data_IF_674525107787
#
_entry.id   IF_674525107787
#
_cell.length_a   1.000
_cell.length_b   1.000
_cell.length_c   1.000
_cell.angle_alpha   90.00
_cell.angle_beta   90.00
_cell.angle_gamma   90.00
#
_symmetry.space_group_name_H-M   'P 1'
#
loop_
_entity.id
_entity.type
_entity.pdbx_description
1 polymer ?
#
# COMPACT_ATOMS: atom_id res chain seq x y z
N UNK A 1 11.40 -5.47 -14.24
CA UNK A 1 10.93 -6.52 -14.09
C UNK A 1 9.62 -6.56 -12.79
N UNK A 2 8.88 -7.08 -12.21
CA UNK A 2 7.76 -7.40 -11.94
C UNK A 2 8.15 -7.38 -9.93
N UNK A 3 8.13 -6.99 -8.92
CA UNK A 3 8.73 -7.01 -7.71
C UNK A 3 8.51 -8.65 -7.16
N UNK A 4 7.60 -9.44 -7.61
CA UNK A 4 7.45 -10.98 -7.44
C UNK A 4 8.52 -11.70 -8.08
N UNK A 5 8.40 -10.98 -9.45
CA UNK A 5 9.74 -11.58 -10.60
C UNK A 5 10.99 -11.72 -9.42
N UNK A 6 11.48 -10.63 -8.87
CA UNK A 6 12.47 -9.62 -8.76
C UNK A 6 12.81 -10.58 -7.07
N UNK A 7 11.70 -11.10 -6.21
CA UNK A 7 11.86 -12.17 -5.16
C UNK A 7 12.41 -13.37 -5.51
N UNK A 8 10.95 -14.15 -6.62
CA UNK A 8 11.75 -15.10 -7.04
C UNK A 8 13.15 -15.34 -7.57
N UNK A 9 13.97 -14.10 -8.15
CA UNK A 9 15.13 -14.10 -8.92
C UNK A 9 15.98 -14.16 -7.61
N UNK A 10 15.86 -13.34 -6.70
CA UNK A 10 16.98 -13.45 -5.48
C UNK A 10 17.61 -14.87 -5.01
N UNK A 11 16.63 -15.29 -5.00
CA UNK A 11 16.99 -17.28 -4.40
C UNK A 11 18.49 -17.58 -5.36
N UNK A 12 18.66 -17.21 -6.53
CA UNK A 12 19.63 -17.37 -7.39
C UNK A 12 21.09 -16.61 -7.08
N UNK A 13 21.11 -16.64 -5.96
CA UNK A 13 22.44 -15.33 -5.67
C UNK A 13 22.90 -15.95 -4.02
N UNK A 14 23.75 -16.26 -4.28
CA UNK A 14 24.69 -16.49 -2.83
C UNK A 14 24.54 -15.92 -1.91
N UNK A 15 24.22 -15.85 -0.74
CA UNK A 15 23.80 -15.20 0.75
C UNK A 15 24.36 -13.72 0.82
N UNK A 16 25.71 -13.29 0.64
CA UNK A 16 26.04 -12.06 0.66
C UNK A 16 25.71 -10.87 -0.49
N UNK A 17 25.51 -11.69 -2.00
CA UNK A 17 24.79 -11.34 -2.72
C UNK A 17 23.06 -10.86 -2.58
N UNK A 18 22.60 -12.10 -2.45
CA UNK A 18 21.01 -11.71 -2.15
C UNK A 18 20.44 -10.51 -1.18
N UNK A 19 21.63 -10.68 0.23
CA UNK A 19 21.43 -9.21 1.19
C UNK A 19 21.39 -8.06 0.72
N UNK A 20 22.39 -8.01 -0.26
CA UNK A 20 22.97 -6.42 -1.04
C UNK A 20 21.71 -6.38 -1.84
N UNK A 21 21.00 -7.13 -2.81
CA UNK A 21 19.67 -6.88 -3.53
C UNK A 21 18.74 -6.69 -3.14
N UNK A 22 18.51 -7.35 -2.17
CA UNK A 22 16.91 -6.85 -1.17
C UNK A 22 16.96 -5.73 -0.72
N UNK A 23 18.62 -5.25 -0.32
CA UNK A 23 18.10 -3.77 -0.04
C UNK A 23 18.25 -2.96 -1.04
N UNK A 24 17.93 -3.22 -2.10
CA UNK A 24 17.92 -2.80 -3.04
C UNK A 24 16.52 -2.66 -3.90
N UNK A 25 15.51 -3.39 -3.25
CA UNK A 25 14.50 -3.73 -4.04
C UNK A 25 13.28 -2.52 -3.84
N UNK A 26 13.64 -1.39 -3.47
CA UNK A 26 12.72 -0.12 -3.82
C UNK A 26 12.65 0.37 -5.27
N UNK A 27 14.23 0.34 -5.70
CA UNK A 27 14.24 0.58 -6.84
C UNK A 27 13.34 -0.41 -8.35
N UNK A 28 12.90 -1.39 -7.81
CA UNK A 28 12.29 -2.28 -8.67
C UNK A 28 11.04 -1.86 -9.46
N UNK A 29 10.24 -1.22 -8.19
CA UNK A 29 9.11 -0.36 -8.66
C UNK A 29 9.31 0.74 -9.98
N UNK A 30 7.90 0.26 -10.95
CA UNK A 30 8.41 1.66 -11.83
C UNK A 30 8.70 2.97 -11.63
N UNK A 31 10.03 3.61 -11.53
CA UNK A 31 10.43 5.21 -11.57
C UNK A 31 10.32 5.82 -13.00
N UNK A 32 10.16 7.27 -12.70
CA UNK A 32 10.03 8.36 -13.79
C UNK A 32 11.63 8.54 -13.87
N UNK A 33 12.47 8.18 -12.85
CA UNK A 33 14.12 9.21 -12.35
C UNK A 33 14.93 8.32 -13.40
N UNK A 34 15.76 8.98 -14.03
CA UNK A 34 16.83 8.06 -14.46
C UNK A 34 17.60 7.49 -13.79
N UNK A 35 17.78 8.01 -12.66
CA UNK A 35 18.82 7.22 -12.09
C UNK A 35 17.88 6.00 -11.39
N UNK A 36 16.87 6.69 -10.56
CA UNK A 36 16.63 4.63 -10.54
C UNK A 36 15.81 3.73 -11.47
N UNK A 37 15.67 4.14 -12.70
CA UNK A 37 15.81 3.26 -13.97
C UNK A 37 17.21 2.73 -13.98
N UNK A 38 18.39 3.80 -14.19
CA UNK A 38 19.38 2.87 -14.28
C UNK A 38 19.44 1.61 -12.87
N UNK A 39 19.26 2.15 -11.56
CA UNK A 39 19.53 1.17 -10.42
C UNK A 39 18.74 -0.04 -10.92
N UNK A 40 17.49 -0.05 -11.05
CA UNK A 40 16.64 -0.47 -11.67
C UNK A 40 17.21 -2.14 -12.90
N UNK A 41 17.81 -1.38 -13.83
CA UNK A 41 18.17 -2.07 -15.03
C UNK A 41 19.76 -2.43 -14.67
N UNK A 42 20.09 -2.13 -13.98
CA UNK A 42 21.48 -2.54 -13.15
C UNK A 42 21.09 -4.18 -12.30
N UNK A 43 20.31 -4.10 -11.58
CA UNK A 43 19.56 -4.98 -10.67
C UNK A 43 18.83 -5.83 -11.73
N UNK A 44 18.23 -5.42 -12.78
CA UNK A 44 17.47 -6.36 -13.78
C UNK A 44 18.80 -7.48 -14.48
N UNK A 45 19.71 -6.81 -15.12
CA UNK A 45 20.84 -7.04 -15.66
C UNK A 45 21.58 -8.32 -14.77
N UNK A 46 22.29 -8.02 -13.38
CA UNK A 46 22.31 -8.67 -12.21
C UNK A 46 22.02 -10.02 -12.39
N UNK A 47 20.45 -9.92 -11.84
CA UNK A 47 20.01 -10.96 -11.90
C UNK A 47 20.05 -11.86 -13.10
N UNK A 48 19.53 -11.23 -14.27
CA UNK A 48 19.82 -12.01 -15.39
C UNK A 48 21.31 -13.10 -15.69
N UNK A 49 22.33 -12.22 -14.82
CA UNK A 49 23.62 -12.63 -15.17
C UNK A 49 23.69 -13.63 -13.99
N UNK A 50 23.13 -13.94 -12.92
CA UNK A 50 22.85 -15.25 -11.76
C UNK A 50 22.01 -16.00 -12.55
N UNK A 51 21.11 -15.96 -12.95
CA UNK A 51 20.44 -16.69 -14.02
C UNK A 51 21.07 -17.55 -14.83
N UNK A 52 22.56 -17.07 -15.48
CA UNK A 52 23.38 -17.87 -16.17
C UNK A 52 24.52 -18.26 -15.43
N UNK A 53 24.23 -18.30 -14.17
CA UNK A 53 25.59 -18.90 -13.40
C UNK A 53 26.80 -18.02 -13.08
N UNK A 54 26.57 -16.43 -14.13
CA UNK A 54 27.90 -15.48 -13.80
C UNK A 54 28.01 -14.55 -13.01
N UNK A 55 28.07 -15.68 -11.61
CA UNK A 55 28.32 -14.91 -10.11
C UNK A 55 28.84 -13.22 -10.05
N UNK A 56 30.05 -13.78 -10.91
CA UNK A 56 30.93 -12.35 -10.58
C UNK A 56 30.71 -11.12 -11.57
N UNK A 57 29.64 -11.05 -12.57
CA UNK A 57 28.96 -10.12 -13.19
C UNK A 57 28.06 -9.64 -12.65
N UNK A 58 27.29 -10.45 -11.79
CA UNK A 58 26.29 -9.93 -10.90
C UNK A 58 26.60 -9.25 -10.01
N UNK A 59 27.28 -9.85 -9.18
CA UNK A 59 28.27 -9.51 -8.23
C UNK A 59 28.48 -7.72 -8.53
N UNK A 60 29.46 -7.41 -9.40
CA UNK A 60 29.65 -5.82 -10.37
C UNK A 60 28.76 -5.13 -10.71
N UNK A 61 27.31 -5.68 -10.76
CA UNK A 61 26.26 -5.16 -11.41
C UNK A 61 25.30 -4.48 -9.92
N UNK A 62 25.49 -5.70 -8.97
CA UNK A 62 24.58 -5.30 -8.05
C UNK A 62 25.61 -4.47 -7.16
N UNK A 63 27.07 -4.09 -6.85
CA UNK A 63 28.16 -2.99 -6.33
C UNK A 63 27.60 -1.84 -7.15
N UNK A 64 27.43 -1.89 -8.81
CA UNK A 64 27.34 -0.47 -9.33
C UNK A 64 25.73 -0.33 -8.83
N UNK A 65 24.98 -0.76 -8.67
CA UNK A 65 23.71 -0.36 -8.08
C UNK A 65 23.58 0.00 -6.68
N UNK A 66 24.53 -0.79 -6.04
CA UNK A 66 24.27 -0.20 -4.56
C UNK A 66 25.18 1.48 -4.58
N UNK A 67 26.20 1.62 -5.16
CA UNK A 67 26.91 2.66 -5.16
C UNK A 67 25.82 3.90 -5.93
N UNK A 68 25.22 3.47 -7.16
CA UNK A 68 24.28 4.59 -7.07
C UNK A 68 23.29 5.02 -6.44
N UNK A 69 22.64 4.06 -5.54
CA UNK A 69 21.63 3.96 -4.23
C UNK A 69 22.00 4.66 -3.56
N UNK A 70 22.84 4.96 -2.88
CA UNK A 70 24.19 5.62 -2.21
C UNK A 70 24.56 6.55 -2.66
N UNK A 71 24.85 7.44 -3.38
CA UNK A 71 25.27 8.79 -4.71
C UNK A 71 23.85 8.93 -4.61
N UNK A 72 22.53 8.38 -4.83
CA UNK A 72 21.12 8.89 -4.97
C UNK A 72 20.50 9.28 -3.83
N UNK A 73 20.81 9.07 -2.58
CA UNK A 73 20.31 9.46 -1.24
C UNK A 73 18.85 9.93 -1.48
N UNK A 74 17.58 8.87 -0.91
CA UNK A 74 16.71 9.07 -0.76
C UNK A 74 15.92 10.13 -1.38
N UNK A 75 16.48 11.13 -2.51
CA UNK A 75 15.67 12.00 -3.40
C UNK A 75 14.59 12.02 -4.31
N UNK A 76 15.11 10.42 -4.89
CA UNK A 76 13.44 10.06 -5.74
C UNK A 76 12.84 9.71 -4.94
N UNK A 77 11.80 10.57 -4.42
CA UNK A 77 10.47 10.15 -4.41
C UNK A 77 9.72 8.74 -5.55
N UNK A 78 8.97 8.11 -4.43
CA UNK A 78 8.23 7.73 -6.28
C UNK A 78 7.32 8.67 -6.36
N UNK A 79 7.11 8.60 -7.82
CA UNK A 79 6.18 9.57 -8.32
C UNK A 79 5.00 9.37 -8.30
N UNK A 80 4.59 11.06 -7.97
CA UNK A 80 3.46 10.97 -6.95
C UNK A 80 2.37 9.89 -7.69
N UNK A 81 2.55 8.91 -6.38
CA UNK A 81 0.99 8.17 -6.72
C UNK A 81 -0.30 8.72 -6.60
N UNK A 82 -1.21 8.57 -7.91
CA UNK A 82 -1.95 9.69 -7.62
C UNK A 82 -3.12 9.75 -6.54
N UNK A 83 -3.45 10.46 -5.86
CA UNK A 83 -3.93 10.36 -4.80
C UNK A 83 -3.17 9.78 -3.16
N UNK A 84 -2.09 9.79 -3.18
CA UNK A 84 -1.31 9.54 -2.15
C UNK A 84 -0.43 10.79 -1.65
N UNK A 85 -0.35 10.97 -0.29
CA UNK A 85 0.56 11.96 0.40
C UNK A 85 0.56 11.71 1.73
N UNK A 86 2.04 12.88 2.19
CA UNK A 86 2.12 12.66 3.50
C UNK A 86 2.28 14.42 4.01
N UNK A 87 1.98 14.31 5.53
CA UNK A 87 2.05 15.80 6.38
C UNK A 87 3.05 15.36 7.08
N UNK A 88 4.14 16.14 6.55
CA UNK A 88 5.62 15.96 6.90
C UNK A 88 5.96 16.31 8.47
N UNK A 89 4.99 17.05 9.31
CA UNK A 89 4.92 17.41 10.62
C UNK A 89 5.00 16.31 11.31
N UNK A 90 4.54 15.05 11.49
CA UNK A 90 4.58 13.72 12.03
C UNK A 90 5.11 12.67 11.43
N UNK A 91 6.25 13.09 10.75
CA UNK A 91 6.89 11.83 9.62
C UNK A 91 7.87 11.21 10.73
N UNK A 92 8.19 11.77 11.78
CA UNK A 92 9.45 11.13 12.49
C UNK A 92 8.46 10.88 14.37
N UNK A 93 7.62 10.97 14.05
CA UNK A 93 6.62 10.42 15.57
C UNK A 93 7.09 9.33 15.71
N UNK A 94 7.60 8.69 17.02
CA UNK A 94 8.27 7.66 17.25
C UNK A 94 7.08 6.60 17.97
N UNK A 95 5.94 7.32 17.89
CA UNK A 95 4.62 6.06 18.47
C UNK A 95 4.53 4.80 17.52
N UNK A 96 4.08 3.92 18.63
CA UNK A 96 3.00 2.71 17.46
C UNK A 96 1.74 3.21 16.49
N UNK A 97 2.53 2.70 15.16
CA UNK A 97 1.54 3.44 13.87
C UNK A 97 0.62 3.02 13.85
N UNK A 98 -0.57 3.36 13.96
CA UNK A 98 -2.11 3.69 14.51
C UNK A 98 -2.45 4.16 12.65
N UNK A 99 -3.06 3.65 11.93
CA UNK A 99 -3.76 3.55 10.91
C UNK A 99 -5.32 2.99 10.87
N UNK A 100 -6.16 4.32 9.98
CA UNK A 100 -7.66 3.95 9.88
C UNK A 100 -7.72 4.05 8.26
N UNK A 101 -8.98 3.22 7.97
CA UNK A 101 -9.15 3.15 6.36
C UNK A 101 -10.89 3.04 6.07
N UNK A 102 -11.31 3.34 5.76
CA UNK A 102 -12.92 3.25 4.85
C UNK A 102 -12.92 3.68 3.60
N UNK A 103 -14.50 3.09 3.42
CA UNK A 103 -14.38 3.48 1.76
C UNK A 103 -16.24 3.63 1.60
N UNK A 104 -16.56 4.61 0.63
CA UNK A 104 -17.60 5.28 0.68
C UNK A 104 -18.48 4.92 -0.76
N UNK A 105 -19.34 5.06 -1.34
CA UNK A 105 -20.03 4.38 -2.17
C UNK A 105 -21.70 5.52 -2.23
N UNK A 106 -21.70 5.72 -3.73
CA UNK A 106 -22.96 6.54 -3.83
C UNK A 106 -23.49 6.40 -5.37
N UNK A 107 -24.63 5.55 -5.43
CA UNK A 107 -24.50 5.74 -7.29
C UNK A 107 -23.57 4.68 -7.64
N UNK A 108 -22.81 5.01 -8.67
CA UNK A 108 -21.42 4.19 -9.23
C UNK A 108 -20.45 5.27 -9.04
N UNK A 109 -20.29 6.01 -8.44
CA UNK A 109 -19.28 6.48 -7.82
C UNK A 109 -18.82 5.76 -6.68
N UNK A 110 -17.55 5.25 -6.16
CA UNK A 110 -16.79 5.09 -5.12
C UNK A 110 -15.76 5.53 -5.03
N UNK A 111 -15.32 5.53 -3.31
CA UNK A 111 -13.80 5.77 -3.36
C UNK A 111 -13.27 5.18 -1.88
N UNK A 112 -12.23 4.99 -1.58
CA UNK A 112 -11.56 4.58 -0.64
C UNK A 112 -10.37 5.50 -0.04
N UNK A 113 -10.19 5.37 1.30
CA UNK A 113 -9.32 6.49 2.07
C UNK A 113 -8.68 5.21 3.03
N UNK A 114 -7.31 6.23 3.70
CA UNK A 114 -6.82 5.91 4.38
C UNK A 114 -5.81 7.31 5.21
N UNK A 115 -5.82 7.05 6.42
CA UNK A 115 -4.58 8.12 7.29
C UNK A 115 -3.90 7.43 8.14
N UNK A 116 -2.81 7.72 8.40
CA UNK A 116 -1.80 7.03 9.41
C UNK A 116 -1.26 8.13 10.32
N UNK A 117 -1.29 8.20 11.58
CA UNK A 117 -0.32 8.92 12.96
C UNK A 117 0.84 9.59 12.15
N UNK A 118 1.83 8.95 11.30
CA UNK A 118 2.50 9.00 10.98
C UNK A 118 2.62 10.63 9.87
N UNK A 119 1.51 10.86 9.27
CA UNK A 119 0.81 11.96 8.47
C UNK A 119 0.31 11.17 7.03
N UNK A 120 1.32 9.93 6.65
CA UNK A 120 0.88 9.45 5.31
C UNK A 120 -0.68 9.22 5.49
N UNK A 121 -1.10 9.43 4.05
CA UNK A 121 -2.51 9.01 3.70
C UNK A 121 -2.49 8.77 2.36
N UNK A 122 -4.41 8.14 2.27
CA UNK A 122 -4.18 7.98 0.52
C UNK A 122 -5.84 8.21 0.40
N UNK A 123 -6.28 8.48 -0.83
CA UNK A 123 -7.67 8.54 -1.57
C UNK A 123 -7.35 8.02 -2.86
N UNK A 124 -7.91 7.04 -3.50
CA UNK A 124 -8.57 6.66 -4.52
C UNK A 124 -10.17 6.49 -4.97
N UNK A 125 -10.14 7.09 -6.38
CA UNK A 125 -11.45 7.25 -6.95
C UNK A 125 -11.83 5.68 -7.31
N UNK A 126 -13.19 5.28 -7.92
CA UNK A 126 -13.23 4.23 -8.35
C UNK A 126 -15.15 4.58 -9.11
N UNK A 127 -15.08 4.10 -10.36
CA UNK A 127 -16.20 4.00 -11.31
C UNK A 127 -16.39 2.24 -11.26
N UNK A 128 -17.56 1.76 -10.99
CA UNK A 128 -17.54 0.10 -11.53
C UNK A 128 -18.05 0.28 -12.98
N UNK A 129 -16.92 -0.87 -13.85
CA UNK A 129 -17.29 -1.14 -15.09
C UNK A 129 -18.39 -1.86 -15.44
N UNK A 130 -18.93 -2.30 -17.04
CA UNK A 130 -19.86 -3.43 -17.15
C UNK A 130 -19.40 -5.03 -16.52
N UNK A 131 -18.11 -4.87 -16.69
CA UNK A 131 -17.77 -5.95 -15.69
C UNK A 131 -16.90 -5.97 -14.17
N UNK A 132 -17.98 -5.60 -13.24
CA UNK A 132 -17.04 -5.20 -12.01
C UNK A 132 -16.90 -7.00 -10.78
N UNK A 133 -15.72 -6.57 -10.97
CA UNK A 133 -15.20 -7.96 -10.62
C UNK A 133 -15.57 -7.95 -8.63
N UNK A 134 -16.25 -7.19 -8.16
CA UNK A 134 -16.42 -7.02 -7.01
C UNK A 134 -17.92 -8.05 -6.38
N UNK A 135 -18.51 -8.31 -7.37
CA UNK A 135 -19.84 -8.71 -6.89
C UNK A 135 -20.66 -8.00 -6.41
N UNK A 136 -21.79 -8.75 -5.64
CA UNK A 136 -22.64 -8.36 -5.29
C UNK A 136 -22.35 -7.37 -3.45
N UNK A 137 -21.08 -7.69 -3.40
CA UNK A 137 -20.81 -7.70 -1.85
C UNK A 137 -19.77 -6.15 -2.37
N UNK A 138 -20.10 -5.06 -2.99
CA UNK A 138 -19.69 -3.74 -3.61
C UNK A 138 -18.81 -2.94 -2.09
N UNK A 139 -19.39 -3.19 -0.88
CA UNK A 139 -19.27 -2.22 -0.06
C UNK A 139 -17.87 -3.01 0.57
N UNK A 140 -18.31 -4.06 1.22
CA UNK A 140 -17.51 -5.24 1.62
C UNK A 140 -15.89 -5.06 1.36
N UNK A 141 -15.83 -5.20 -0.56
CA UNK A 141 -14.95 -5.32 -1.27
C UNK A 141 -14.28 -4.04 -1.38
N UNK A 142 -14.90 -3.10 -0.81
CA UNK A 142 -14.25 -1.82 -0.92
C UNK A 142 -13.86 -1.71 0.21
N UNK A 143 -14.29 -1.92 1.90
CA UNK A 143 -13.31 -1.52 3.11
C UNK A 143 -12.31 -2.54 2.51
N UNK A 144 -11.98 -3.86 1.92
CA UNK A 144 -11.12 -4.28 2.24
C UNK A 144 -9.87 -3.86 1.55
N UNK A 145 -10.44 -3.47 0.01
CA UNK A 145 -9.48 -2.51 -0.61
C UNK A 145 -8.75 -1.35 -0.28
N UNK A 146 -9.47 -0.81 0.63
CA UNK A 146 -9.46 0.29 1.32
C UNK A 146 -7.41 -0.24 2.52
N UNK A 147 -7.89 -1.16 3.06
CA UNK A 147 -6.90 -2.04 3.69
C UNK A 147 -5.46 -2.72 2.79
N UNK A 148 -6.36 -2.93 1.44
CA UNK A 148 -5.03 -3.45 0.96
C UNK A 148 -4.05 -1.92 0.03
N UNK A 149 -4.90 -0.95 -0.14
CA UNK A 149 -4.34 0.45 -0.19
C UNK A 149 -3.46 1.21 0.70
N UNK A 150 -3.89 0.83 1.76
CA UNK A 150 -3.13 1.36 2.94
C UNK A 150 -1.49 0.05 3.24
N UNK A 151 -1.39 -0.66 3.21
CA UNK A 151 -0.79 -1.46 3.34
C UNK A 151 0.17 -2.10 2.17
N UNK A 152 -0.07 -1.39 1.19
CA UNK A 152 0.42 -1.17 -0.18
C UNK A 152 1.41 0.13 -0.45
N UNK A 153 0.66 1.46 -0.12
CA UNK A 153 1.48 2.47 1.13
C UNK A 153 2.92 1.93 1.30
N UNK A 154 3.48 1.13 1.36
CA UNK A 154 4.66 0.61 2.12
C UNK A 154 5.28 -0.52 1.12
N UNK A 155 6.45 -0.56 1.24
CA UNK A 155 7.22 -1.42 0.55
C UNK A 155 6.92 -2.72 1.75
N UNK A 156 7.33 -2.25 2.98
CA UNK A 156 7.06 -3.80 3.84
C UNK A 156 5.79 -2.79 4.89
N UNK A 157 4.58 -3.24 5.23
CA UNK A 157 4.01 -2.40 6.08
C UNK A 157 4.98 -2.52 8.00
N UNK A 158 5.08 -1.17 8.36
CA UNK A 158 5.80 -1.47 9.71
C UNK A 158 5.36 -2.70 10.75
N UNK A 159 6.60 -3.00 11.52
CA UNK A 159 5.95 -4.05 12.37
C UNK A 159 4.97 -3.51 13.53
N UNK A 160 3.93 -4.19 14.13
CA UNK A 160 3.20 -3.82 14.71
C UNK A 160 2.22 -2.34 14.68
N UNK A 161 2.02 -2.08 13.76
CA UNK A 161 0.84 -1.24 12.95
C UNK A 161 -0.38 -2.12 13.38
N UNK A 162 -1.32 -1.04 13.91
CA UNK A 162 -2.85 -1.29 14.43
C UNK A 162 -3.22 -0.51 12.99
N UNK A 163 -4.56 -1.12 12.55
CA UNK A 163 -4.91 -0.68 11.51
C UNK A 163 -6.92 -1.15 11.97
N UNK A 164 -6.66 0.37 12.13
CA UNK A 164 -8.61 0.67 12.59
C UNK A 164 -9.65 0.12 11.68
N UNK A 165 -10.66 -0.11 11.29
CA UNK A 165 -12.03 -0.73 10.77
C UNK A 165 -12.66 -0.73 11.37
N UNK A 166 -13.89 0.13 10.45
CA UNK A 166 -15.48 -0.04 10.94
C UNK A 166 -16.26 -0.93 10.87
N UNK A 167 -16.14 -1.49 9.70
CA UNK A 167 -16.94 -2.30 8.66
C UNK A 167 -16.30 -3.80 9.36
N UNK A 168 -16.89 -4.30 10.51
CA UNK A 168 -17.40 -5.71 11.10
C UNK A 168 -16.76 -7.04 10.44
N UNK A 169 -17.87 -7.01 9.26
CA UNK A 169 -17.52 -8.10 7.85
C UNK A 169 -16.00 -7.97 7.40
N UNK A 170 -15.50 -6.74 7.52
CA UNK A 170 -14.21 -6.65 6.88
C UNK A 170 -13.14 -6.94 7.87
N UNK A 171 -13.22 -6.95 8.80
CA UNK A 171 -12.48 -7.09 9.97
C UNK A 171 -12.67 -8.75 10.20
N UNK A 172 -13.34 -9.11 9.90
CA UNK A 172 -14.04 -11.05 10.27
C UNK A 172 -12.99 -11.61 8.95
N UNK A 173 -12.65 -10.56 7.51
CA UNK A 173 -11.60 -11.40 6.60
C UNK A 173 -10.49 -11.19 7.43
N UNK A 174 -10.08 -10.13 7.82
CA UNK A 174 -8.98 -10.37 7.78
C UNK A 174 -8.21 -11.11 9.04
N UNK A 175 -9.02 -11.16 10.09
CA UNK A 175 -9.02 -11.99 11.13
C UNK A 175 -8.65 -13.67 10.50
N UNK A 176 -10.07 -13.86 9.54
CA UNK A 176 -9.58 -15.18 8.95
C UNK A 176 -8.38 -15.53 8.23
N UNK A 177 -7.86 -14.35 7.05
CA UNK A 177 -6.57 -14.81 6.83
C UNK A 177 -5.43 -14.52 7.13
N UNK A 178 -5.57 -13.84 8.97
CA UNK A 178 -4.17 -13.89 9.73
C UNK A 178 -4.02 -15.54 10.24
N UNK A 179 -5.78 -16.02 9.96
CA UNK A 179 -5.29 -17.55 10.66
C UNK A 179 -5.21 -18.49 9.23
N UNK A 180 -5.16 -17.89 8.43
CA UNK A 180 -4.22 -19.14 7.35
C UNK A 180 -5.73 -19.21 6.53
N UNK A 181 -6.68 -19.40 6.40
CA UNK A 181 -7.73 -19.03 5.74
C UNK A 181 -8.12 -18.03 4.28
N UNK A 182 -6.79 -17.96 3.84
CA UNK A 182 -6.92 -17.03 2.28
C UNK A 182 -7.79 -17.45 0.99
N UNK A 183 -8.17 -18.82 1.12
CA UNK A 183 -9.10 -18.80 -0.12
C UNK A 183 -10.99 -18.27 0.65
N UNK A 184 -10.93 -17.84 1.80
CA UNK A 184 -11.88 -17.38 2.40
C UNK A 184 -12.08 -15.84 1.59
N UNK A 185 -13.33 -15.82 0.49
CA UNK A 185 -13.36 -14.36 -0.17
C UNK A 185 -15.01 -14.09 -0.15
N UNK A 186 -15.25 -12.37 -0.41
CA UNK A 186 -16.61 -12.39 -0.06
C UNK A 186 -17.42 -12.72 -1.25
N UNK A 187 -18.77 -13.25 -0.81
CA UNK A 187 -19.61 -13.84 -1.86
C UNK A 187 -19.77 -13.36 -3.18
N UNK A 188 -19.29 -13.82 -4.34
CA UNK A 188 -19.61 -13.23 -5.89
C UNK A 188 -18.29 -12.66 -5.91
N UNK A 189 -17.24 -12.85 -5.39
CA UNK A 189 -15.64 -11.49 -5.50
C UNK A 189 -15.58 -12.57 -6.91
N UNK A 190 -14.97 -12.08 -7.90
CA UNK A 190 -14.42 -12.74 -9.10
C UNK A 190 -12.87 -12.71 -8.96
N UNK A 191 -12.61 -14.26 -8.68
CA UNK A 191 -11.12 -14.82 -8.51
C UNK A 191 -9.53 -14.83 -9.93
N UNK A 192 -10.75 -14.86 -11.04
CA UNK A 192 -9.95 -14.58 -12.25
C UNK A 192 -9.12 -13.74 -12.37
N UNK A 193 -7.51 -13.59 -12.99
CA UNK A 193 -6.60 -13.62 -12.75
C UNK A 193 -6.82 -11.77 -14.04
N UNK A 194 -6.29 -10.96 -13.03
CA UNK A 194 -6.44 -9.31 -13.65
C UNK A 194 -5.40 -9.14 -14.73
N UNK A 195 -6.07 -8.19 -15.88
CA UNK A 195 -4.53 -7.95 -16.78
C UNK A 195 -3.19 -8.70 -16.82
N UNK A 196 -2.44 -9.37 -17.80
CA UNK A 196 -1.40 -9.49 -17.11
C UNK A 196 -1.49 -11.01 -15.99
N UNK A 197 -2.47 -11.18 -16.23
CA UNK A 197 -1.75 -12.55 -15.14
C UNK A 197 -1.85 -11.83 -13.48
N UNK A 198 -2.03 -11.09 -13.45
CA UNK A 198 -2.05 -10.12 -11.92
C UNK A 198 -3.09 -10.82 -10.83
N UNK A 199 -3.07 -11.39 -10.14
CA UNK A 199 -3.71 -11.91 -8.75
C UNK A 199 -4.62 -10.72 -8.14
N UNK A 200 -6.26 -11.06 -8.10
CA UNK A 200 -7.19 -10.44 -7.63
C UNK A 200 -6.53 -9.27 -6.27
N UNK A 201 -7.10 -8.16 -6.35
CA UNK A 201 -6.95 -7.68 -5.20
C UNK A 201 -7.20 -8.34 -3.79
N UNK A 202 -7.77 -8.86 -3.51
CA UNK A 202 -8.35 -9.66 -2.31
C UNK A 202 -7.59 -10.97 -2.05
N UNK A 203 -7.17 -11.47 -3.04
CA UNK A 203 -6.39 -12.36 -3.09
C UNK A 203 -4.86 -11.91 -2.53
N UNK A 204 -4.36 -11.11 -3.17
CA UNK A 204 -2.95 -10.71 -3.10
C UNK A 204 -3.66 -9.89 -1.48
N UNK A 205 -4.10 -9.31 -0.68
CA UNK A 205 -4.70 -8.74 0.54
C UNK A 205 -4.63 -10.31 1.26
N UNK A 206 -5.10 -11.40 1.03
CA UNK A 206 -5.26 -12.40 1.94
C UNK A 206 -3.56 -12.72 2.50
N UNK A 207 -2.85 -12.95 0.81
CA UNK A 207 -1.62 -13.52 0.90
C UNK A 207 -1.08 -12.39 1.93
N UNK A 208 -1.06 -11.34 2.03
CA UNK A 208 0.00 -10.14 2.33
C UNK A 208 -0.40 -10.03 3.77
N UNK A 209 -1.82 -10.12 4.27
CA UNK A 209 -2.10 -10.28 5.71
C UNK A 209 -2.01 -11.27 6.54
N UNK A 210 -1.88 -12.66 5.96
CA UNK A 210 -1.58 -13.90 6.49
C UNK A 210 -0.18 -14.22 6.55
N UNK A 211 1.03 -13.24 5.80
CA UNK A 211 2.14 -13.55 5.77
C UNK A 211 2.46 -12.39 7.14
N UNK A 212 1.91 -11.32 7.81
CA UNK A 212 2.17 -10.68 8.49
C UNK A 212 0.86 -10.38 9.48
N UNK A 213 1.08 -11.25 10.27
CA UNK A 213 0.35 -11.85 12.22
C UNK A 213 1.02 -10.09 13.14
N UNK A 214 1.98 -9.71 13.14
CA UNK A 214 2.47 -8.58 13.16
C UNK A 214 1.48 -7.28 13.22
N UNK A 215 0.75 -7.20 12.23
CA UNK A 215 0.08 -6.14 11.90
C UNK A 215 -1.63 -6.42 12.96
N UNK A 216 -2.05 -5.86 13.09
CA UNK A 216 -3.18 -5.72 14.40
C UNK A 216 -4.15 -5.28 13.93
N UNK A 217 -5.32 -5.91 13.62
CA UNK A 217 -6.79 -5.30 13.25
C UNK A 217 -7.59 -4.82 14.35
N UNK A 218 -8.30 -3.76 14.73
CA UNK A 218 -9.06 -3.36 15.43
C UNK A 218 -10.65 -2.57 14.66
N UNK A 219 -11.63 -2.77 15.66
CA UNK A 219 -12.91 -2.09 15.04
C UNK A 219 -13.02 -0.90 15.86
N UNK A 220 -13.04 -0.23 15.19
CA UNK A 220 -13.44 1.26 15.52
C UNK A 220 -15.14 1.44 15.11
N UNK A 221 -15.63 2.11 16.39
CA UNK A 221 -17.56 2.59 15.95
C UNK A 221 -17.14 3.82 14.93
N UNK A 222 -17.93 3.65 13.59
CA UNK A 222 -18.38 4.67 13.14
C UNK A 222 -19.11 5.89 13.59
N UNK A 223 -18.66 7.15 13.38
CA UNK A 223 -19.02 8.16 13.79
C UNK A 223 -19.08 8.51 15.06
N UNK A 224 -18.07 7.82 15.64
CA UNK A 224 -17.54 7.74 17.23
C UNK A 224 -16.49 9.22 17.52
N UNK A 225 -16.46 9.99 16.56
CA UNK A 225 -15.42 10.84 16.69
C UNK A 225 -13.89 10.92 16.68
N UNK A 226 -13.69 9.39 16.54
CA UNK A 226 -12.13 9.28 15.96
C UNK A 226 -11.55 9.89 15.15
N UNK A 227 -10.29 10.62 15.50
CA UNK A 227 -10.49 11.52 14.86
C UNK A 227 -9.64 11.02 13.15
N UNK A 228 -8.70 9.96 13.07
CA UNK A 228 -7.97 9.06 12.12
C UNK A 228 -8.78 8.33 11.65
N UNK A 229 -10.25 7.88 12.16
CA UNK A 229 -11.43 7.06 11.38
C UNK A 229 -12.60 8.50 10.30
N UNK A 230 -12.34 9.29 11.16
CA UNK A 230 -13.24 10.56 10.48
C UNK A 230 -12.63 11.18 9.30
N UNK A 231 -10.87 11.17 9.50
CA UNK A 231 -10.20 11.57 8.30
C UNK A 231 -10.28 10.57 7.41
N UNK A 232 -9.89 9.36 7.62
CA UNK A 232 -10.35 8.15 6.69
C UNK A 232 -11.60 8.11 5.79
N UNK A 233 -12.61 8.13 6.94
CA UNK A 233 -14.27 8.83 6.29
C UNK A 233 -14.47 9.84 4.88
N UNK A 234 -13.63 10.68 5.70
CA UNK A 234 -13.86 12.07 4.95
C UNK A 234 -13.04 11.95 3.38
N UNK A 235 -11.62 11.14 3.73
CA UNK A 235 -11.01 11.36 2.46
C UNK A 235 -11.54 10.24 1.28
N UNK A 236 -12.29 9.21 1.87
CA UNK A 236 -13.05 8.05 0.82
C UNK A 236 -14.37 9.05 0.17
N UNK A 237 -14.97 9.64 1.04
CA UNK A 237 -15.84 10.74 0.86
C UNK A 237 -15.56 11.79 -0.54
N UNK A 238 -14.20 12.06 -0.38
CA UNK A 238 -13.57 12.93 -1.33
C UNK A 238 -13.58 12.51 -2.36
N UNK A 239 -12.52 11.21 -2.56
CA UNK A 239 -12.53 10.15 -3.46
C UNK A 239 -13.70 9.64 -4.21
N UNK A 240 -14.59 9.56 -3.70
CA UNK A 240 -15.91 9.16 -4.43
C UNK A 240 -16.70 10.39 -5.14
N UNK A 241 -16.75 11.53 -4.28
CA UNK A 241 -16.96 13.17 -5.26
C UNK A 241 -16.08 13.27 -6.17
N UNK A 242 -15.07 12.76 -6.61
CA UNK A 242 -13.82 13.29 -7.47
C UNK A 242 -14.42 12.40 -8.62
N UNK A 243 -15.20 11.80 -8.85
CA UNK A 243 -15.67 10.82 -9.41
C UNK A 243 -16.41 12.00 -10.66
N UNK A 244 -17.52 12.73 -10.18
CA UNK A 244 -18.74 13.64 -10.52
C UNK A 244 -18.43 14.83 -10.73
N UNK A 245 -17.45 15.26 -9.62
CA UNK A 245 -17.24 16.84 -9.42
C UNK A 245 -15.51 17.27 -9.57
N UNK A 246 -15.40 18.21 -10.26
CA UNK A 246 -14.17 19.14 -10.34
C UNK A 246 -13.73 19.28 -9.05
N UNK A 247 -12.86 19.42 -8.42
CA UNK A 247 -11.82 20.14 -7.40
C UNK A 247 -10.50 19.70 -7.40
N UNK A 248 -9.36 20.61 -6.34
CA UNK A 248 -8.20 20.20 -6.45
C UNK A 248 -8.58 19.55 -5.06
N UNK A 249 -8.64 18.41 -5.49
CA UNK A 249 -8.45 17.10 -4.18
C UNK A 249 -7.19 16.75 -3.67
N UNK A 250 -5.95 17.15 -3.89
CA UNK A 250 -4.71 16.93 -3.43
C UNK A 250 -4.75 17.99 -2.33
N UNK A 251 -4.94 19.17 -2.61
CA UNK A 251 -4.52 20.48 -1.50
C UNK A 251 -5.67 19.84 -0.15
N UNK A 252 -7.19 19.67 -0.85
CA UNK A 252 -8.33 19.67 0.47
C UNK A 252 -8.06 18.61 1.11
N UNK A 253 -7.79 17.38 0.46
CA UNK A 253 -7.07 16.17 0.96
C UNK A 253 -6.00 16.48 1.99
N UNK A 254 -5.02 17.21 1.75
CA UNK A 254 -3.62 17.35 2.51
C UNK A 254 -3.83 18.17 3.99
N UNK A 255 -4.76 19.65 3.53
CA UNK A 255 -5.25 20.21 4.50
C UNK A 255 -6.12 19.08 5.95
N UNK A 256 -7.29 18.81 5.38
CA UNK A 256 -8.29 17.69 5.91
C UNK A 256 -7.25 17.22 6.64
N UNK A 257 -6.56 16.12 6.27
CA UNK A 257 -5.39 15.35 7.34
C UNK A 257 -4.80 16.02 8.04
N UNK A 258 -4.26 17.22 7.92
CA UNK A 258 -3.20 17.92 8.68
C UNK A 258 -4.33 18.33 10.12
N UNK A 259 -5.52 18.77 9.65
CA UNK A 259 -6.49 19.04 10.77
C UNK A 259 -6.65 17.97 11.81
N UNK A 260 -7.01 16.77 11.15
CA UNK A 260 -7.28 15.64 12.22
C UNK A 260 -6.40 14.97 12.78
N UNK A 261 -4.73 15.28 12.05
CA UNK A 261 -3.96 14.41 12.84
C UNK A 261 -3.24 15.73 13.58
N UNK A 262 -4.08 16.87 13.65
CA UNK A 262 -3.25 17.68 14.86
C UNK A 262 -4.21 17.21 16.08
N UNK A 263 -5.47 17.42 15.74
CA UNK A 263 -6.28 17.44 16.93
C UNK A 263 -6.54 15.27 17.45
N UNK A 264 -5.76 14.14 16.97
CA UNK A 264 -4.97 13.05 17.09
C UNK A 264 -4.14 13.25 18.06
N UNK A 265 -3.37 13.71 17.89
CA UNK A 265 -1.88 13.99 18.45
C UNK A 265 -1.54 15.06 19.57
N UNK A 266 -2.95 16.46 19.75
CA UNK A 266 -3.80 17.02 20.90
C UNK A 266 -3.82 15.96 21.38
N UNK A 267 -4.72 14.86 21.46
CA UNK A 267 -5.56 13.99 22.25
C UNK A 267 -4.89 12.68 23.17
N UNK A 268 -3.11 12.50 22.14
CA UNK A 268 -2.43 11.60 22.87
C UNK A 268 -1.72 12.41 23.67
N UNK A 269 -1.43 13.55 23.85
CA UNK A 269 -0.38 14.37 24.43
C UNK A 269 -1.31 14.54 25.82
N UNK A 270 -2.24 14.55 25.84
CA UNK A 270 -3.62 14.82 27.17
C UNK A 270 -3.94 13.74 27.78
#
# INVERSE_FOLDING_TARGET
MRPDEFVRALHLLPAPLHDRALALRAYVKPRRCETCQAIADALRVALTAAHYEELGSAAQLIDTAAQLATRHHLACRPAHEPGRGQVRRWADTSAPLIAATDASWKGRAGGIGYVTSDGRYGLRSRRPGRVDPTGCSRVLVSELRAVEFLLTAYDTPPVGMMVLVDSRPALNYLHRWQDGESGAMPAGYDLRPRHNGIKPTLVRLADLVGARPDVTFAHVKAHAHHALNEAADSLAHMARRRVDESFDVQARAHALVEAFLREWHVALAA
#
